data_IF_281023181675
#
_entry.id   IF_281023181675
#
_cell.length_a   1.000
_cell.length_b   1.000
_cell.length_c   1.000
_cell.angle_alpha   90.00
_cell.angle_beta   90.00
_cell.angle_gamma   90.00
#
_symmetry.space_group_name_H-M   'P 1'
#
loop_
_entity.id
_entity.type
_entity.pdbx_description
1 polymer ?
#
# COMPACT_ATOMS: atom_id res chain seq x y z
N UNK A 1 -8.26 9.08 4.03
CA UNK A 1 -8.65 10.08 2.62
C UNK A 1 -8.07 11.80 3.11
N UNK A 2 -7.53 12.30 2.28
CA UNK A 2 -6.48 13.36 2.27
C UNK A 2 -7.11 14.65 1.46
N UNK A 3 -6.43 15.87 1.48
CA UNK A 3 -6.72 16.86 0.71
C UNK A 3 -5.59 17.25 -0.29
N UNK A 4 -6.19 17.21 -1.33
CA UNK A 4 -5.36 17.76 -2.93
C UNK A 4 -5.36 18.53 -3.58
N UNK A 5 -5.21 19.86 -3.89
CA UNK A 5 -5.81 21.17 -4.56
C UNK A 5 -4.16 21.25 -5.59
N UNK A 6 -5.46 21.41 -6.50
CA UNK A 6 -5.06 21.75 -7.79
C UNK A 6 -5.44 22.64 -8.51
N UNK A 7 -4.91 23.61 -8.82
CA UNK A 7 -4.84 25.04 -10.09
C UNK A 7 -3.92 24.81 -11.03
N UNK A 8 -4.73 25.34 -12.56
CA UNK A 8 -4.37 25.08 -13.62
C UNK A 8 -4.45 26.08 -15.02
N UNK A 9 -3.61 26.90 -15.15
CA UNK A 9 -4.00 28.15 -16.34
C UNK A 9 -2.98 28.43 -16.60
N UNK A 10 -3.52 29.26 -17.73
CA UNK A 10 -2.27 30.31 -18.60
C UNK A 10 -1.39 30.31 -17.76
N UNK A 11 -1.24 31.11 -17.08
CA UNK A 11 0.33 31.66 -16.42
C UNK A 11 0.84 30.43 -15.20
N UNK A 12 0.27 28.83 -15.09
CA UNK A 12 1.28 28.12 -15.04
C UNK A 12 -0.14 26.50 -14.16
N UNK A 13 0.88 26.43 -13.21
CA UNK A 13 0.29 25.02 -12.43
C UNK A 13 0.96 25.35 -11.08
N UNK A 14 0.18 25.01 -10.36
CA UNK A 14 0.16 24.57 -8.40
C UNK A 14 -0.87 23.15 -8.47
N UNK A 15 0.13 22.10 -7.54
CA UNK A 15 -0.56 21.33 -7.03
C UNK A 15 0.29 21.23 -5.34
N UNK A 16 -0.98 21.24 -4.44
CA UNK A 16 -0.62 20.90 -2.99
C UNK A 16 -1.16 19.34 -2.28
N UNK A 17 -0.51 19.14 -1.28
CA UNK A 17 -1.43 17.99 -1.06
C UNK A 17 -0.60 17.84 0.37
N UNK A 18 -1.53 17.39 1.49
CA UNK A 18 -1.61 16.97 3.08
C UNK A 18 -0.30 15.50 2.75
N UNK A 19 0.04 15.19 3.96
CA UNK A 19 1.45 13.90 3.97
C UNK A 19 0.04 12.67 5.07
N UNK A 20 -0.73 12.92 5.68
CA UNK A 20 -1.37 12.15 6.31
C UNK A 20 -2.09 10.60 5.41
N UNK A 21 -1.71 9.57 5.80
CA UNK A 21 -2.68 8.22 5.60
C UNK A 21 -2.56 7.93 7.40
N UNK A 22 -4.27 7.22 7.15
CA UNK A 22 -4.75 6.64 8.06
C UNK A 22 -5.45 5.30 7.77
N UNK A 23 -5.17 4.62 8.83
CA UNK A 23 -5.82 2.99 8.82
C UNK A 23 -6.80 2.91 9.68
N UNK A 24 -7.82 1.87 9.70
CA UNK A 24 -9.04 1.75 10.72
C UNK A 24 -8.88 -0.11 10.58
N UNK A 25 -8.00 -0.19 11.73
CA UNK A 25 -8.21 -1.96 12.08
C UNK A 25 -9.55 -1.99 13.29
N UNK A 26 -10.15 -3.37 12.75
CA UNK A 26 -11.32 -3.74 13.40
C UNK A 26 -12.70 -3.73 12.87
N UNK A 27 -13.87 -4.48 12.86
CA UNK A 27 -15.40 -5.10 12.65
C UNK A 27 -15.59 -4.03 11.15
N UNK A 28 -15.70 -4.62 10.38
CA UNK A 28 -16.08 -3.17 8.95
C UNK A 28 -17.21 -2.47 9.11
N UNK A 29 -18.23 -2.95 9.69
CA UNK A 29 -19.36 -1.98 10.28
C UNK A 29 -18.65 -0.63 11.15
N UNK A 30 -18.13 -0.98 12.14
CA UNK A 30 -17.39 -0.16 13.07
C UNK A 30 -16.17 1.14 12.28
N UNK A 31 -15.85 0.47 11.35
CA UNK A 31 -15.09 1.35 10.39
C UNK A 31 -15.86 1.98 9.66
N UNK A 32 -16.52 1.31 9.34
CA UNK A 32 -18.26 2.51 8.39
C UNK A 32 -18.58 3.86 9.06
N UNK A 33 -18.89 3.29 10.25
CA UNK A 33 -19.38 4.73 11.34
C UNK A 33 -18.55 5.96 11.64
N UNK A 34 -17.10 5.53 11.89
CA UNK A 34 -15.97 5.87 12.07
C UNK A 34 -15.26 6.79 11.07
N UNK A 35 -15.21 6.25 9.84
CA UNK A 35 -15.04 6.91 8.87
C UNK A 35 -16.30 8.23 8.41
N UNK A 36 -17.66 7.62 8.31
CA UNK A 36 -18.23 8.51 8.02
C UNK A 36 -18.51 9.65 9.36
N UNK A 37 -18.49 9.62 10.08
CA UNK A 37 -18.00 10.38 11.37
C UNK A 37 -17.26 11.35 11.21
N UNK A 38 -15.79 11.33 10.77
CA UNK A 38 -14.60 11.50 10.04
C UNK A 38 -14.79 12.60 9.10
N UNK A 39 -15.45 11.78 7.78
CA UNK A 39 -15.24 12.57 7.03
C UNK A 39 -16.58 13.48 7.18
N UNK A 40 -18.00 13.51 7.46
CA UNK A 40 -18.90 14.44 7.60
C UNK A 40 -18.44 15.53 8.74
N UNK A 41 -17.33 15.42 9.45
CA UNK A 41 -16.79 16.87 10.18
C UNK A 41 -17.01 16.69 11.73
N UNK A 42 -17.97 15.74 11.92
CA UNK A 42 -18.45 15.49 13.52
C UNK A 42 -17.06 15.46 14.05
N UNK A 43 -16.02 14.69 13.45
CA UNK A 43 -14.63 15.02 14.23
C UNK A 43 -13.70 16.08 14.44
N UNK A 44 -13.43 16.92 15.24
CA UNK A 44 -12.75 18.13 14.65
C UNK A 44 -10.88 17.79 14.81
N UNK A 45 -10.57 16.81 16.01
CA UNK A 45 -9.17 17.26 16.56
C UNK A 45 -8.82 15.55 16.78
N UNK A 46 -7.64 15.20 16.54
CA UNK A 46 -7.10 13.71 16.91
C UNK A 46 -7.52 12.88 18.25
N UNK A 47 -7.75 13.82 19.30
CA UNK A 47 -8.52 13.26 20.91
C UNK A 47 -9.88 12.61 20.65
N UNK A 48 -10.87 13.55 20.07
CA UNK A 48 -12.32 12.76 19.51
C UNK A 48 -11.87 11.68 18.84
N UNK A 49 -11.13 12.09 17.85
CA UNK A 49 -11.19 10.27 16.86
C UNK A 49 -10.36 9.33 17.77
N UNK A 50 -9.54 9.27 18.49
CA UNK A 50 -8.69 8.23 19.39
C UNK A 50 -9.86 7.71 20.07
N UNK A 51 -10.73 8.82 21.11
CA UNK A 51 -11.83 8.23 21.77
C UNK A 51 -13.25 7.58 21.16
N UNK A 52 -13.10 8.07 20.31
CA UNK A 52 -14.12 7.13 19.41
C UNK A 52 -14.38 6.27 18.98
N UNK A 53 -12.62 5.95 18.21
CA UNK A 53 -12.51 4.88 17.58
C UNK A 53 -12.23 4.08 18.95
N UNK A 54 -11.68 3.98 19.98
CA UNK A 54 -11.70 2.85 20.82
C UNK A 54 -13.02 2.48 21.52
N UNK A 55 -14.11 3.43 21.87
CA UNK A 55 -15.45 2.93 22.09
C UNK A 55 -16.01 2.11 20.98
N UNK A 56 -15.77 2.47 20.13
CA UNK A 56 -16.09 1.43 18.69
C UNK A 56 -15.10 0.32 18.30
N UNK A 57 -14.04 0.08 19.13
CA UNK A 57 -13.39 -1.26 19.16
C UNK A 57 -12.39 -0.82 17.48
N UNK A 58 -11.85 -0.31 17.25
CA UNK A 58 -11.27 0.52 16.38
C UNK A 58 -10.18 1.06 16.54
N UNK A 59 -8.93 0.09 15.60
CA UNK A 59 -7.67 0.67 15.96
C UNK A 59 -7.66 1.48 14.72
N UNK A 60 -6.96 2.76 15.60
CA UNK A 60 -6.31 4.45 14.29
C UNK A 60 -4.93 4.24 14.28
N UNK A 61 -4.23 4.10 13.00
CA UNK A 61 -3.04 4.30 12.68
C UNK A 61 -2.76 5.18 11.65
N UNK A 62 -2.42 6.14 11.99
CA UNK A 62 -1.79 7.61 11.53
C UNK A 62 0.03 7.34 10.69
N UNK A 63 -0.04 8.09 9.80
CA UNK A 63 0.98 7.92 9.41
C UNK A 63 1.44 9.31 8.47
N UNK A 64 1.97 10.22 9.02
CA UNK A 64 2.39 11.15 8.21
C UNK A 64 3.19 11.84 7.11
N UNK A 65 4.09 10.53 6.36
CA UNK A 65 5.14 10.46 5.47
C UNK A 65 4.44 10.14 3.84
N UNK A 66 3.29 10.31 3.65
CA UNK A 66 2.87 9.94 2.23
C UNK A 66 2.70 10.90 1.35
N UNK A 67 4.07 10.95 0.60
CA UNK A 67 4.12 11.79 -1.12
C UNK A 67 2.74 11.39 -1.99
N UNK A 68 1.69 12.82 -1.67
CA UNK A 68 0.15 12.81 -2.53
C UNK A 68 0.87 13.54 -3.75
N UNK A 69 1.42 14.30 -3.65
CA UNK A 69 1.93 15.33 -5.16
C UNK A 69 3.76 15.48 -5.18
N UNK A 70 3.65 15.40 -6.18
CA UNK A 70 4.51 15.19 -7.07
C UNK A 70 4.95 15.81 -8.29
N UNK A 71 6.30 15.85 -8.55
CA UNK A 71 6.31 16.52 -10.22
C UNK A 71 7.09 15.43 -11.15
N UNK A 72 6.74 15.28 -12.36
CA UNK A 72 7.56 14.68 -13.56
C UNK A 72 7.94 15.91 -14.61
N UNK A 73 9.23 16.17 -14.52
CA UNK A 73 9.35 17.81 -15.57
C UNK A 73 8.26 18.44 -15.62
N UNK A 74 8.02 19.16 -16.17
CA UNK A 74 6.45 19.86 -16.40
C UNK A 74 4.84 19.68 -15.63
N UNK A 75 4.67 18.48 -15.55
CA UNK A 75 3.52 17.57 -14.95
C UNK A 75 3.84 17.63 -13.49
N UNK A 76 2.75 18.33 -12.89
CA UNK A 76 1.82 17.78 -11.42
C UNK A 76 1.50 16.92 -11.67
N UNK A 77 1.76 15.84 -10.02
CA UNK A 77 0.89 14.85 -10.40
C UNK A 77 0.12 15.26 -8.67
N UNK A 78 -0.91 14.68 -8.71
CA UNK A 78 -1.30 14.78 -7.46
C UNK A 78 -2.30 13.42 -7.30
N UNK A 79 -2.36 12.70 -6.20
CA UNK A 79 -3.27 10.97 -5.74
C UNK A 79 -4.03 11.34 -4.59
N UNK A 80 -5.38 10.82 -4.46
CA UNK A 80 -6.22 10.63 -2.99
C UNK A 80 -6.18 8.82 -3.50
N UNK A 81 -6.43 8.69 -2.70
CA UNK A 81 -7.08 6.89 -2.71
C UNK A 81 -7.98 6.62 -1.69
N UNK A 82 -9.22 6.26 -1.91
CA UNK A 82 -9.87 5.25 -0.75
C UNK A 82 -9.25 4.15 0.14
N UNK A 83 -10.20 3.54 1.17
CA UNK A 83 -9.44 2.74 1.98
C UNK A 83 -10.88 1.89 1.75
N UNK A 84 -10.06 0.64 1.49
CA UNK A 84 -11.06 -0.48 0.96
C UNK A 84 -10.25 -1.55 0.33
N UNK A 85 -10.75 -2.79 0.23
CA UNK A 85 -11.04 -3.83 -0.85
C UNK A 85 -10.69 -3.72 -2.36
N UNK A 86 -11.63 -2.72 -2.86
CA UNK A 86 -11.60 -1.46 -4.00
C UNK A 86 -11.09 -0.89 -3.60
N UNK A 87 -10.03 -0.69 -4.07
CA UNK A 87 -9.16 1.02 -3.41
C UNK A 87 -9.61 1.22 -4.99
N UNK A 88 -10.20 2.53 -4.77
CA UNK A 88 -10.50 3.63 -6.00
C UNK A 88 -9.49 4.66 -5.58
N UNK A 89 -9.05 4.98 -6.60
CA UNK A 89 -7.73 5.74 -6.79
C UNK A 89 -8.00 7.43 -7.59
N UNK A 90 -8.01 8.13 -7.22
CA UNK A 90 -8.67 9.32 -8.29
C UNK A 90 -6.77 10.35 -8.41
N UNK A 91 -6.92 10.62 -9.86
CA UNK A 91 -5.80 11.12 -10.05
C UNK A 91 -5.32 12.36 -10.69
N UNK A 92 -5.22 13.45 -10.23
CA UNK A 92 -5.07 14.62 -11.44
C UNK A 92 -3.72 15.16 -11.77
N UNK A 93 -3.09 15.09 -12.91
CA UNK A 93 -2.21 15.77 -13.39
C UNK A 93 -2.28 16.88 -13.89
N UNK A 94 -1.33 17.80 -14.04
CA UNK A 94 -1.37 19.00 -14.61
C UNK A 94 -0.37 20.08 -14.97
N UNK A 95 -0.37 20.62 -15.73
CA UNK A 95 0.72 21.67 -16.42
C UNK A 95 0.40 22.88 -16.91
N UNK A 96 0.81 24.18 -17.54
CA UNK A 96 0.49 25.30 -17.65
C UNK A 96 -0.91 24.66 -19.01
N UNK A 97 -1.98 25.46 -18.49
CA UNK A 97 -3.34 25.13 -19.48
C UNK A 97 -3.86 23.96 -20.00
N UNK A 98 -3.11 22.87 -19.13
CA UNK A 98 -3.73 21.75 -19.42
C UNK A 98 -4.03 20.90 -18.15
N UNK A 99 -4.86 20.12 -17.96
CA UNK A 99 -5.18 19.41 -16.63
C UNK A 99 -5.73 17.90 -17.18
N UNK A 100 -5.60 16.54 -16.58
CA UNK A 100 -5.88 15.43 -16.94
C UNK A 100 -6.45 14.90 -15.74
N UNK A 101 -7.64 14.12 -15.60
CA UNK A 101 -8.85 13.79 -14.03
C UNK A 101 -8.49 11.90 -14.62
N UNK A 102 -7.98 11.65 -13.57
CA UNK A 102 -8.63 9.24 -13.76
C UNK A 102 -9.25 9.16 -12.59
N UNK A 103 -9.90 8.81 -12.62
CA UNK A 103 -10.43 7.33 -12.18
C UNK A 103 -10.32 6.22 -11.96
N UNK A 104 -9.33 5.55 -11.10
CA UNK A 104 -8.57 4.05 -11.55
C UNK A 104 -9.22 3.36 -10.19
N UNK A 105 -10.05 2.20 -10.43
CA UNK A 105 -10.20 0.93 -10.18
C UNK A 105 -9.84 -0.26 -10.04
N UNK A 106 -8.68 -1.00 -9.07
CA UNK A 106 -7.79 -2.20 -9.16
C UNK A 106 -6.82 -1.21 -10.52
N UNK A 107 -6.43 -2.42 -11.49
CA UNK A 107 -5.38 -2.16 -12.56
C UNK A 107 -6.23 -1.32 -13.81
N UNK A 108 -7.55 -0.60 -13.53
CA UNK A 108 -8.15 -0.11 -14.63
C UNK A 108 -8.52 1.32 -14.21
N UNK A 109 -8.41 1.65 -15.77
CA UNK A 109 -8.60 3.30 -15.30
C UNK A 109 -10.03 3.51 -16.06
N UNK A 110 -11.43 3.73 -14.94
CA UNK A 110 -12.53 3.40 -15.12
C UNK A 110 -13.03 5.11 -15.91
N UNK A 111 -12.35 5.97 -15.61
CA UNK A 111 -12.84 7.33 -16.17
C UNK A 111 -11.52 8.16 -16.63
N UNK A 112 -11.49 8.99 -17.46
CA UNK A 112 -10.29 9.71 -17.91
C UNK A 112 -11.09 11.31 -18.58
N UNK A 113 -10.72 12.48 -18.04
CA UNK A 113 -11.19 13.79 -18.30
C UNK A 113 -10.00 14.75 -18.61
N UNK A 114 -10.09 14.88 -19.69
CA UNK A 114 -8.59 16.14 -20.50
C UNK A 114 -9.46 17.69 -20.41
N UNK A 115 -9.19 18.05 -20.00
CA UNK A 115 -9.48 19.76 -19.57
C UNK A 115 -8.38 20.98 -19.78
N UNK A 116 -8.76 22.01 -21.06
CA UNK A 116 -8.24 22.84 -21.17
C UNK A 116 -8.05 24.15 -20.77
N UNK A 117 -7.30 24.91 -20.84
CA UNK A 117 -7.46 26.33 -20.06
C UNK A 117 -7.06 26.51 -18.80
N UNK A 118 -7.96 27.16 -17.73
CA UNK A 118 -8.07 26.77 -16.08
C UNK A 118 -9.05 26.45 -15.46
N UNK A 119 -8.63 25.83 -14.08
CA UNK A 119 -9.53 25.24 -13.38
C UNK A 119 -8.53 25.30 -12.22
N UNK A 120 -9.85 24.75 -11.00
CA UNK A 120 -9.19 24.40 -10.15
C UNK A 120 -9.87 22.91 -9.59
N UNK A 121 -9.23 22.36 -9.24
CA UNK A 121 -9.37 20.73 -8.60
C UNK A 121 -9.44 20.29 -7.55
N UNK A 122 -10.29 20.14 -6.70
CA UNK A 122 -10.02 19.61 -5.22
C UNK A 122 -10.65 18.47 -4.78
N UNK A 123 -9.30 17.55 -4.27
CA UNK A 123 -9.57 15.87 -3.94
C UNK A 123 -9.61 16.17 -2.36
N UNK A 124 -10.52 15.77 -1.40
CA UNK A 124 -10.78 15.50 0.08
C UNK A 124 -11.44 14.71 0.63
N UNK A 125 -11.78 14.60 1.69
CA UNK A 125 -13.47 14.33 2.41
C UNK A 125 -14.11 14.90 1.89
N UNK A 126 -15.62 14.79 2.15
CA UNK A 126 -16.68 15.55 1.76
C UNK A 126 -16.28 17.23 2.40
N UNK A 127 -15.83 17.03 3.66
CA UNK A 127 -16.36 18.18 4.71
C UNK A 127 -14.72 19.43 4.47
N UNK A 128 -13.40 18.81 4.10
CA UNK A 128 -12.67 19.53 3.42
C UNK A 128 -12.89 19.46 2.11
N UNK A 129 -13.24 18.99 1.49
CA UNK A 129 -13.38 19.44 0.10
C UNK A 129 -14.30 20.80 0.01
N UNK A 130 -15.79 20.96 1.19
CA UNK A 130 -16.55 21.97 0.69
C UNK A 130 -16.07 23.12 1.60
N UNK A 131 -15.13 22.92 2.74
CA UNK A 131 -14.37 24.23 2.83
C UNK A 131 -13.17 24.78 2.04
N UNK A 132 -12.56 23.68 1.14
CA UNK A 132 -11.68 24.52 0.65
C UNK A 132 -12.23 25.00 -0.56
N UNK A 133 -13.20 24.26 -1.12
CA UNK A 133 -14.02 24.17 -2.05
C UNK A 133 -14.83 26.24 -1.95
N UNK A 134 -15.05 26.57 -0.93
CA UNK A 134 -15.74 27.65 -0.09
C UNK A 134 -14.86 28.93 -0.43
N UNK A 135 -13.55 28.60 0.40
CA UNK A 135 -12.43 29.34 0.72
C UNK A 135 -12.11 30.26 -0.47
N UNK A 136 -11.49 28.93 -1.36
CA UNK A 136 -11.37 29.35 -2.90
C UNK A 136 -12.29 29.57 -3.87
N UNK A 137 -13.20 29.53 -3.77
CA UNK A 137 -14.51 30.33 -4.99
C UNK A 137 -13.89 31.71 -4.71
N UNK A 138 -14.21 32.60 -3.97
CA UNK A 138 -13.98 33.83 -3.98
C UNK A 138 -12.88 34.39 -4.58
N UNK A 139 -11.42 34.00 -3.88
CA UNK A 139 -10.56 34.05 -4.97
C UNK A 139 -9.89 33.75 -6.34
N UNK A 140 -10.74 32.56 -6.60
CA UNK A 140 -10.40 31.68 -7.46
C UNK A 140 -10.66 32.28 -9.21
N UNK A 141 -11.19 33.21 -9.33
CA UNK A 141 -11.70 34.46 -9.52
C UNK A 141 -10.32 35.35 -10.69
N UNK A 142 -9.47 35.43 -9.15
CA UNK A 142 -8.16 36.14 -9.65
C UNK A 142 -7.28 35.39 -10.19
N UNK A 143 -7.08 33.70 -10.02
CA UNK A 143 -6.08 32.81 -10.04
C UNK A 143 -5.67 33.26 -11.72
N UNK A 144 -6.04 33.31 -12.46
CA UNK A 144 -5.55 33.39 -13.87
C UNK A 144 -4.84 34.98 -14.04
N UNK A 145 -4.79 35.96 -13.15
CA UNK A 145 -4.40 37.00 -13.45
C UNK A 145 -3.26 37.24 -12.63
N UNK A 146 -2.87 36.18 -11.57
CA UNK A 146 -1.85 36.09 -10.43
C UNK A 146 -0.98 35.55 -11.26
N UNK A 147 0.34 36.11 -10.32
CA UNK A 147 1.70 35.06 -10.64
C UNK A 147 1.40 33.46 -10.00
N UNK A 148 1.97 32.85 -10.57
CA UNK A 148 1.16 31.86 -9.81
C UNK A 148 2.08 31.08 -8.93
N UNK A 149 3.13 31.69 -8.26
CA UNK A 149 3.63 31.36 -7.04
C UNK A 149 2.70 31.92 -6.03
N UNK A 150 1.78 33.61 -6.48
CA UNK A 150 1.58 33.45 -5.55
C UNK A 150 -0.42 33.19 -5.28
N UNK A 151 -0.41 32.19 -6.54
CA UNK A 151 -1.53 31.18 -6.28
C UNK A 151 -0.91 30.26 -5.62
N UNK A 152 0.23 29.86 -5.31
CA UNK A 152 0.72 28.97 -4.08
C UNK A 152 0.56 29.47 -2.86
N UNK A 153 1.06 30.63 -2.98
CA UNK A 153 0.83 31.20 -1.48
C UNK A 153 -0.92 31.36 -1.16
N UNK A 154 -1.77 31.45 -1.49
CA UNK A 154 -3.25 30.86 -1.38
C UNK A 154 -3.90 29.80 -1.10
N UNK A 155 -3.03 29.00 -1.89
CA UNK A 155 -3.41 27.19 -1.47
C UNK A 155 -2.53 26.79 -0.61
N UNK A 156 -1.54 27.39 -0.24
CA UNK A 156 -0.59 27.17 1.22
C UNK A 156 -1.48 27.82 2.32
N UNK A 157 -2.17 28.90 2.15
CA UNK A 157 -2.85 28.92 3.22
C UNK A 157 -4.14 28.33 3.61
N UNK A 158 -4.78 27.67 2.40
CA UNK A 158 -5.96 26.70 2.60
C UNK A 158 -5.74 25.58 3.80
N UNK A 159 -4.18 25.19 3.48
CA UNK A 159 -3.41 23.97 4.04
C UNK A 159 -2.69 24.09 5.81
N UNK A 160 -2.40 25.25 5.97
CA UNK A 160 -2.23 25.99 7.42
C UNK A 160 -3.32 26.21 8.01
N UNK A 161 -4.98 26.65 7.13
CA UNK A 161 -6.32 26.76 8.01
C UNK A 161 -6.85 25.15 8.32
N UNK A 162 -6.44 24.43 7.91
CA UNK A 162 -6.59 22.97 8.09
C UNK A 162 -6.00 22.23 8.91
N UNK A 163 -4.48 22.89 8.89
CA UNK A 163 -3.31 21.68 9.93
C UNK A 163 -3.93 21.15 11.25
N UNK A 164 -4.90 21.84 11.58
CA UNK A 164 -5.51 21.07 13.11
C UNK A 164 -6.57 20.00 13.08
N UNK A 165 -6.93 19.96 11.79
CA UNK A 165 -7.90 18.69 11.27
C UNK A 165 -7.67 17.33 10.92
N UNK A 166 -8.07 16.71 12.15
CA UNK A 166 -7.63 15.29 12.14
C UNK A 166 -7.06 14.34 11.07
N UNK A 167 -7.40 14.31 10.04
CA UNK A 167 -7.76 13.89 8.47
C UNK A 167 -6.59 14.62 7.78
N UNK A 168 -5.82 15.62 7.96
CA UNK A 168 -4.47 16.30 7.51
C UNK A 168 -3.51 16.37 8.41
N UNK A 169 -1.96 16.11 7.59
CA UNK A 169 -0.80 16.38 7.92
C UNK A 169 -0.41 17.56 9.02
N UNK A 170 0.29 18.29 8.95
CA UNK A 170 0.47 19.33 10.37
C UNK A 170 1.82 19.93 8.96
N UNK A 171 2.23 19.21 8.01
CA UNK A 171 2.88 18.69 6.56
C UNK A 171 2.77 18.63 5.77
N UNK A 172 2.71 19.30 4.41
CA UNK A 172 2.18 19.29 3.04
C UNK A 172 3.31 19.22 2.20
N UNK A 173 3.35 19.12 1.17
CA UNK A 173 4.12 19.18 -0.09
C UNK A 173 3.24 20.03 -1.33
N UNK A 174 3.97 21.10 -1.75
CA UNK A 174 3.58 21.92 -2.66
C UNK A 174 4.45 21.81 -4.02
N UNK A 175 4.12 21.99 -4.98
CA UNK A 175 4.79 22.14 -6.44
C UNK A 175 4.23 22.81 -7.33
N UNK A 176 4.91 24.12 -8.27
CA UNK A 176 4.61 24.75 -8.88
C UNK A 176 4.97 24.45 -10.19
N UNK A 177 4.83 25.08 -11.44
CA UNK A 177 4.96 24.70 -12.86
C UNK A 177 4.53 25.94 -13.68
N UNK A 178 5.46 26.75 -14.02
CA UNK A 178 5.51 27.94 -15.31
C UNK A 178 5.43 27.65 -16.28
N UNK A 179 5.61 26.13 -16.82
CA UNK A 179 5.85 25.50 -17.93
C UNK A 179 5.14 24.39 -18.51
N UNK A 180 4.45 24.77 -19.77
CA UNK A 180 3.84 23.34 -20.67
C UNK A 180 4.37 22.51 -20.36
N UNK A 181 3.94 21.11 -20.17
CA UNK A 181 4.63 20.29 -20.83
C UNK A 181 3.93 19.60 -21.84
N UNK A 182 5.12 19.51 -23.11
CA UNK A 182 5.32 19.44 -24.78
C UNK A 182 4.07 17.84 -24.77
N UNK A 183 4.62 16.69 -23.76
CA UNK A 183 4.53 15.35 -24.14
C UNK A 183 3.48 15.21 -23.14
N UNK A 184 2.52 16.01 -22.55
CA UNK A 184 1.54 15.96 -21.45
C UNK A 184 1.05 14.26 -21.58
N UNK A 185 0.39 14.01 -22.31
CA UNK A 185 -0.55 13.20 -21.91
C UNK A 185 0.19 11.57 -22.37
N UNK A 186 1.33 11.85 -22.92
CA UNK A 186 2.73 10.28 -22.70
C UNK A 186 3.45 10.45 -21.61
N UNK A 187 3.59 11.59 -20.89
CA UNK A 187 4.21 11.42 -19.58
C UNK A 187 2.88 10.89 -18.47
N UNK A 188 1.56 11.42 -18.66
CA UNK A 188 0.77 10.60 -18.11
C UNK A 188 0.46 8.93 -18.18
N UNK A 189 0.79 8.77 -19.84
CA UNK A 189 0.70 7.47 -19.93
C UNK A 189 2.07 6.44 -19.09
N UNK A 190 3.04 7.28 -19.10
CA UNK A 190 4.08 6.29 -18.89
C UNK A 190 4.00 6.45 -17.17
N UNK A 191 3.53 7.20 -16.53
CA UNK A 191 3.33 6.98 -15.10
C UNK A 191 2.46 6.12 -14.50
N UNK A 192 1.34 5.97 -15.67
CA UNK A 192 0.25 4.95 -15.35
C UNK A 192 0.76 3.99 -15.69
N UNK A 193 1.41 3.41 -16.54
CA UNK A 193 2.46 2.11 -17.26
C UNK A 193 3.26 1.62 -15.46
N UNK A 194 4.11 2.88 -15.28
CA UNK A 194 4.86 2.80 -14.01
C UNK A 194 4.09 2.03 -12.96
N UNK A 195 2.86 2.61 -12.42
CA UNK A 195 1.78 2.50 -11.66
C UNK A 195 1.42 0.43 -11.50
N UNK A 196 0.97 0.18 -12.42
CA UNK A 196 0.65 -1.23 -13.37
C UNK A 196 1.39 -2.36 -13.03
N UNK A 197 2.92 -1.82 -13.53
CA UNK A 197 4.08 -2.84 -13.07
C UNK A 197 4.40 -2.90 -11.65
N UNK A 198 4.43 -1.69 -11.37
CA UNK A 198 5.06 -1.78 -9.78
C UNK A 198 3.96 -3.23 -9.17
N UNK A 199 2.49 -2.19 -9.32
CA UNK A 199 1.72 -3.44 -8.86
C UNK A 199 1.50 -4.73 -8.87
N UNK A 200 1.56 -4.52 -10.47
CA UNK A 200 1.64 -6.73 -10.82
C UNK A 200 3.34 -7.10 -10.23
N UNK A 201 4.36 -6.43 -10.03
CA UNK A 201 5.44 -6.66 -9.15
C UNK A 201 5.13 -7.04 -7.74
N UNK A 202 4.01 -6.69 -6.74
CA UNK A 202 4.23 -6.78 -5.77
C UNK A 202 3.03 -8.04 -5.53
N UNK A 203 1.79 -7.70 -6.53
CA UNK A 203 1.28 -9.28 -6.02
C UNK A 203 1.91 -10.52 -6.67
N UNK A 204 2.78 -10.44 -7.49
CA UNK A 204 3.83 -11.77 -7.42
C UNK A 204 4.58 -12.05 -6.14
N UNK A 205 4.89 -10.96 -5.66
CA UNK A 205 5.72 -10.84 -4.61
C UNK A 205 5.15 -11.85 -3.40
N UNK A 206 3.65 -11.63 -3.09
CA UNK A 206 2.73 -11.98 -2.02
C UNK A 206 2.56 -12.90 -2.93
N UNK A 207 2.03 -13.41 -3.68
CA UNK A 207 1.79 -14.80 -3.86
C UNK A 207 3.17 -15.88 -3.57
N UNK A 208 4.21 -15.22 -3.84
CA UNK A 208 5.49 -16.34 -3.46
C UNK A 208 5.51 -16.26 -2.52
N UNK A 209 5.26 -15.28 -1.68
CA UNK A 209 5.31 -15.21 -0.10
C UNK A 209 3.86 -15.74 0.68
N UNK A 210 2.80 -15.90 -0.08
CA UNK A 210 2.22 -16.51 0.17
C UNK A 210 2.24 -18.38 -0.12
N UNK A 211 3.09 -18.80 -0.64
CA UNK A 211 3.59 -20.04 -1.02
C UNK A 211 4.90 -20.41 0.16
N UNK A 212 5.71 -19.32 0.02
CA UNK A 212 6.34 -20.21 1.01
C UNK A 212 5.88 -20.07 2.49
N UNK A 213 5.07 -19.35 2.87
CA UNK A 213 4.13 -19.14 4.30
C UNK A 213 3.52 -20.72 4.65
N UNK A 214 2.95 -21.12 3.11
CA UNK A 214 2.45 -22.53 3.56
C UNK A 214 3.45 -23.42 3.58
N UNK A 215 4.75 -23.70 2.99
CA UNK A 215 5.60 -24.32 3.15
C UNK A 215 6.25 -24.24 4.95
N UNK A 216 6.59 -22.89 4.84
CA UNK A 216 7.28 -22.87 6.34
C UNK A 216 5.59 -23.28 7.69
N UNK A 217 4.65 -23.40 7.97
CA UNK A 217 3.11 -23.80 8.14
C UNK A 217 3.34 -25.56 7.99
N UNK A 218 3.90 -25.93 7.52
CA UNK A 218 4.38 -27.25 6.85
C UNK A 218 5.04 -28.08 7.32
N UNK A 219 6.60 -27.49 7.70
CA UNK A 219 7.49 -28.25 8.51
C UNK A 219 7.06 -28.53 9.40
N UNK A 220 7.63 -30.07 10.03
CA UNK A 220 7.59 -30.55 10.94
C UNK A 220 8.26 -30.44 12.55
N UNK A 221 7.85 -30.07 13.16
CA UNK A 221 8.24 -30.36 14.47
C UNK A 221 8.82 -30.80 14.93
N UNK A 222 7.69 -31.70 15.41
CA UNK A 222 7.25 -32.96 15.85
C UNK A 222 6.64 -34.63 15.17
N UNK A 223 7.55 -35.74 15.79
CA UNK A 223 6.55 -36.75 14.95
C UNK A 223 7.57 -37.53 14.46
N UNK A 224 7.87 -38.85 14.30
CA UNK A 224 8.36 -40.04 13.85
C UNK A 224 8.10 -39.83 11.72
N UNK A 225 9.01 -39.76 11.49
CA UNK A 225 9.16 -38.69 9.93
C UNK A 225 9.53 -40.23 9.07
N UNK A 226 10.21 -41.65 9.57
CA UNK A 226 10.87 -42.23 8.36
C UNK A 226 11.75 -43.19 9.29
N UNK A 227 12.06 -44.37 8.14
CA UNK A 227 12.73 -45.06 8.86
C UNK A 227 14.00 -45.54 8.01
N UNK A 228 15.39 -45.42 8.55
CA UNK A 228 16.51 -45.86 7.19
C UNK A 228 16.17 -47.08 6.95
N UNK A 229 16.89 -47.48 5.41
CA UNK A 229 16.80 -48.02 4.72
C UNK A 229 17.98 -48.38 4.14
N UNK A 230 18.99 -48.92 3.51
CA UNK A 230 20.00 -48.64 2.41
C UNK A 230 20.78 -47.13 3.10
N UNK A 231 21.06 -47.33 4.27
CA UNK A 231 21.72 -46.07 4.56
C UNK A 231 20.94 -44.69 4.23
N UNK A 232 19.79 -44.94 3.96
CA UNK A 232 18.99 -42.94 3.63
C UNK A 232 17.80 -43.34 4.36
N UNK A 233 16.94 -42.49 4.58
CA UNK A 233 15.86 -41.87 5.32
C UNK A 233 15.09 -42.32 4.23
N UNK A 234 13.77 -42.69 4.05
CA UNK A 234 12.56 -43.31 3.65
C UNK A 234 11.80 -42.75 4.61
N UNK A 235 10.80 -41.50 4.08
CA UNK A 235 9.68 -40.97 4.97
C UNK A 235 9.01 -41.61 4.44
N UNK A 236 8.04 -41.34 5.45
CA UNK A 236 6.25 -42.05 5.27
C UNK A 236 5.62 -41.18 4.55
N UNK A 237 4.24 -41.72 4.23
CA UNK A 237 3.37 -41.61 3.07
C UNK A 237 3.28 -39.93 3.29
N UNK A 238 2.86 -39.28 4.61
CA UNK A 238 1.97 -38.19 5.33
C UNK A 238 3.80 -37.16 4.76
N UNK A 239 4.35 -37.49 4.85
CA UNK A 239 5.80 -36.51 4.91
C UNK A 239 6.79 -36.04 3.13
N UNK A 240 7.18 -35.29 3.25
CA UNK A 240 7.84 -34.95 1.82
C UNK A 240 8.95 -34.39 2.53
N UNK A 241 10.08 -34.72 2.07
CA UNK A 241 11.27 -33.53 1.94
C UNK A 241 11.19 -33.03 0.51
N UNK A 242 12.25 -31.25 1.21
CA UNK A 242 12.07 -30.09 -0.01
C UNK A 242 13.63 -29.61 0.51
N UNK A 243 13.90 -29.29 -0.83
CA UNK A 243 15.30 -29.04 -0.78
C UNK A 243 16.25 -27.47 -0.29
N UNK A 244 14.43 -26.44 -0.15
CA UNK A 244 14.82 -25.64 0.04
C UNK A 244 13.57 -24.65 0.31
N UNK A 245 13.54 -23.63 1.54
CA UNK A 245 12.06 -23.00 1.68
C UNK A 245 11.76 -21.79 0.04
N UNK A 246 11.04 -22.15 -0.46
CA UNK A 246 10.99 -21.22 -1.75
C UNK A 246 9.66 -21.43 -2.71
N UNK A 247 9.24 -20.41 -3.22
CA UNK A 247 8.50 -20.94 -4.47
C UNK A 247 8.51 -22.12 -4.68
N UNK A 248 9.71 -22.33 -5.79
CA UNK A 248 10.15 -23.57 -6.73
C UNK A 248 10.85 -24.54 -5.69
N UNK A 249 10.57 -25.09 -5.18
CA UNK A 249 11.16 -25.89 -4.41
C UNK A 249 11.08 -28.28 -4.93
N UNK A 250 12.54 -28.26 -4.98
CA UNK A 250 12.08 -30.08 -5.32
C UNK A 250 11.42 -31.31 -3.84
N UNK A 251 10.65 -32.02 -4.48
CA UNK A 251 10.48 -33.02 -3.36
C UNK A 251 11.00 -34.20 -3.50
N UNK A 252 11.13 -34.98 -2.25
CA UNK A 252 12.22 -35.97 -2.17
C UNK A 252 11.25 -36.70 -1.14
N UNK A 253 10.86 -37.89 -1.26
CA UNK A 253 10.63 -38.96 -0.65
C UNK A 253 11.60 -39.76 0.34
N UNK A 254 12.44 -40.21 -0.62
CA UNK A 254 14.13 -40.93 0.07
C UNK A 254 15.37 -39.63 -0.07
N UNK A 255 15.68 -39.64 0.77
CA UNK A 255 16.90 -38.53 1.21
C UNK A 255 18.23 -38.82 2.23
N UNK A 256 19.29 -38.30 1.66
CA UNK A 256 20.77 -38.71 2.11
C UNK A 256 20.26 -37.97 3.73
N UNK A 257 20.97 -39.22 4.79
CA UNK A 257 21.15 -38.67 6.07
C UNK A 257 22.64 -38.24 6.66
N UNK A 258 23.01 -37.36 7.53
CA UNK A 258 24.56 -37.71 7.97
C UNK A 258 24.45 -38.08 9.93
N UNK A 259 24.94 -38.88 10.24
CA UNK A 259 24.78 -39.82 11.72
C UNK A 259 24.86 -40.98 11.38
N UNK A 260 25.83 -41.54 12.66
CA UNK A 260 25.59 -43.22 12.64
C UNK A 260 24.28 -43.66 13.14
N UNK A 261 23.39 -44.09 11.41
CA UNK A 261 22.82 -44.29 11.71
C UNK A 261 22.44 -46.00 11.38
N UNK A 262 21.85 -46.95 11.31
CA UNK A 262 21.68 -48.31 10.84
C UNK A 262 20.23 -48.67 10.21
N UNK A 263 20.49 -49.69 9.67
CA UNK A 263 19.16 -49.90 9.04
C UNK A 263 17.92 -50.42 10.17
N UNK A 264 16.78 -50.17 9.51
CA UNK A 264 15.74 -50.19 10.38
C UNK A 264 15.60 -49.41 11.39
N UNK A 265 16.61 -48.09 11.84
CA UNK A 265 16.70 -47.14 12.69
C UNK A 265 15.30 -46.50 12.13
N UNK A 266 14.39 -45.61 13.49
CA UNK A 266 13.03 -44.63 13.49
C UNK A 266 13.83 -43.38 13.57
N UNK A 267 13.32 -42.61 12.57
CA UNK A 267 14.13 -41.13 12.55
C UNK A 267 12.54 -40.41 13.25
N UNK A 268 13.07 -39.58 14.77
CA UNK A 268 11.73 -38.60 14.96
C UNK A 268 12.41 -37.40 14.92
N UNK A 269 11.74 -36.31 14.54
CA UNK A 269 11.82 -35.14 14.90
C UNK A 269 11.42 -34.20 16.35
N UNK A 270 12.21 -34.02 17.02
CA UNK A 270 11.18 -33.58 18.44
C UNK A 270 11.88 -31.91 18.49
N UNK A 271 11.15 -31.07 19.15
CA UNK A 271 11.35 -29.51 18.58
C UNK A 271 12.44 -28.95 17.41
N UNK A 272 11.81 -29.43 16.72
CA UNK A 272 12.78 -29.45 15.31
C UNK A 272 14.47 -30.20 14.99
N UNK A 273 14.59 -30.71 16.05
CA UNK A 273 16.24 -31.35 16.16
C UNK A 273 15.32 -32.81 15.93
N UNK A 274 16.78 -33.58 14.77
CA UNK A 274 16.24 -34.83 13.96
C UNK A 274 17.01 -35.55 14.83
N UNK A 275 16.58 -37.16 15.38
CA UNK A 275 17.35 -37.82 16.09
C UNK A 275 16.61 -39.32 16.00
N UNK A 276 17.57 -40.39 16.28
CA UNK A 276 16.99 -41.68 15.81
C UNK A 276 16.23 -42.22 17.39
N UNK A 277 15.07 -42.45 17.54
CA UNK A 277 14.01 -42.57 18.29
C UNK A 277 14.59 -44.00 19.27
N UNK A 278 14.78 -43.77 20.36
CA UNK A 278 15.00 -44.54 21.61
C UNK A 278 16.86 -44.42 21.85
N UNK A 279 17.57 -44.39 20.96
CA UNK A 279 18.94 -44.00 20.88
C UNK A 279 19.54 -42.23 21.43
N UNK A 280 18.35 -41.57 20.88
CA UNK A 280 18.86 -40.22 20.91
C UNK A 280 19.88 -39.62 20.58
N UNK A 281 20.40 -40.27 19.69
CA UNK A 281 21.70 -40.16 17.80
C UNK A 281 21.34 -38.69 17.81
N UNK A 282 21.71 -37.93 17.33
CA UNK A 282 21.51 -36.55 16.79
C UNK A 282 22.12 -37.21 14.81
N UNK A 283 20.86 -36.48 13.90
CA UNK A 283 20.54 -37.40 12.68
C UNK A 283 20.61 -36.04 11.97
N UNK A 284 21.56 -35.73 10.74
CA UNK A 284 21.53 -34.74 9.89
C UNK A 284 21.15 -34.89 8.79
N UNK A 285 20.80 -33.54 7.85
CA UNK A 285 20.38 -33.62 6.55
C UNK A 285 20.17 -32.55 6.10
N UNK A 286 20.48 -32.88 4.54
CA UNK A 286 20.43 -31.35 3.77
C UNK A 286 19.24 -30.55 3.53
N UNK A 287 18.05 -31.60 3.81
CA UNK A 287 16.29 -31.58 3.15
C UNK A 287 15.72 -30.93 4.80
N UNK A 288 14.85 -30.45 4.17
CA UNK A 288 13.59 -29.93 5.05
C UNK A 288 12.00 -30.96 4.96
N UNK A 289 12.19 -31.31 6.08
CA UNK A 289 10.94 -32.33 6.33
C UNK A 289 9.75 -31.66 6.28
N UNK A 290 8.35 -31.72 5.49
CA UNK A 290 7.60 -31.24 5.24
C UNK A 290 6.45 -32.13 5.50
N UNK A 291 4.98 -31.91 6.21
CA UNK A 291 3.40 -32.55 5.81
C UNK A 291 3.34 -32.15 4.73
N UNK A 292 2.67 -33.25 3.80
CA UNK A 292 1.88 -33.15 2.20
C UNK A 292 1.02 -32.14 2.16
#
# INVERSE_FOLDING_TARGET
>A
MSLVICYYGNNGAVMAGDRRQMFFKGPEEKRKILEEKLYSGEIQNEEDLYKLADDLGVKVIIEDNREKVRKIGNTLVGEVRSIGLEAKRRRVYATKGKCMILEILGDVITDRMLKNGAGLIVFGNRYLKNKAEKILKNVAKDFPKMDIDEVGKVIKDVFERFKEHPTISREYDIYVTKNIDINFEKTVEEDINKLFKYREDIRKKMIDFGKVMSIVNKIVKNGEVGVIKEGKLHLYDQYIAIDKISPNFKTFRIIDVKGDVEDGDIVVIENGDMKIKNKGIKVMTDYIICYK
#
